data_IF_576165857335
#
_entry.id   IF_576165857335
#
_cell.length_a   1.000
_cell.length_b   1.000
_cell.length_c   1.000
_cell.angle_alpha   90.00
_cell.angle_beta   90.00
_cell.angle_gamma   90.00
#
_symmetry.space_group_name_H-M   'P 1'
#
loop_
_entity.id
_entity.type
_entity.pdbx_description
1 polymer ?
#
# COMPACT_ATOMS: atom_id res chain seq x y z
N UNK A 1 33.98 -7.51 12.23
CA UNK A 1 33.17 -6.37 12.96
C UNK A 1 31.72 -7.06 12.82
N UNK A 2 31.15 -7.45 13.58
CA UNK A 2 29.73 -7.59 13.37
C UNK A 2 28.36 -6.87 13.68
N UNK A 3 27.10 -7.01 12.88
CA UNK A 3 26.41 -6.25 12.73
C UNK A 3 25.05 -6.78 13.71
N UNK A 4 24.88 -5.79 14.40
CA UNK A 4 23.97 -6.38 15.67
C UNK A 4 23.70 -4.58 16.15
N UNK A 5 22.46 -4.35 15.08
CA UNK A 5 21.60 -2.92 15.39
C UNK A 5 21.87 -2.51 17.01
N UNK A 6 22.04 -1.73 17.34
CA UNK A 6 20.94 -1.03 18.52
C UNK A 6 20.49 0.58 18.50
N UNK A 7 19.47 0.79 19.64
CA UNK A 7 19.39 2.14 19.38
C UNK A 7 20.34 2.69 20.81
N UNK A 8 20.73 4.08 19.99
CA UNK A 8 21.42 5.00 21.10
C UNK A 8 20.61 5.99 21.20
N UNK A 9 20.61 6.77 22.31
CA UNK A 9 20.26 7.89 22.70
C UNK A 9 21.76 9.06 23.16
N UNK A 10 21.27 10.21 22.77
CA UNK A 10 22.09 11.38 23.17
C UNK A 10 21.26 12.46 23.29
N UNK A 11 21.15 12.72 24.75
CA UNK A 11 19.90 13.70 24.81
C UNK A 11 18.68 13.70 24.22
N UNK A 12 18.18 14.76 23.21
CA UNK A 12 17.08 14.42 22.51
C UNK A 12 17.14 13.80 21.38
N UNK A 13 18.22 13.00 21.22
CA UNK A 13 18.13 12.30 19.87
C UNK A 13 18.64 10.75 20.21
N UNK A 14 17.97 9.89 19.40
CA UNK A 14 17.79 8.72 18.89
C UNK A 14 18.58 8.25 17.79
N UNK A 15 19.47 7.40 17.59
CA UNK A 15 19.92 6.84 16.42
C UNK A 15 19.85 5.51 16.21
N UNK A 16 19.55 5.11 15.00
CA UNK A 16 20.38 3.67 15.02
C UNK A 16 21.89 3.34 14.62
N UNK A 17 22.13 2.16 15.90
CA UNK A 17 23.85 1.79 14.97
C UNK A 17 24.07 0.71 14.41
N UNK A 18 24.79 0.28 13.65
CA UNK A 18 25.33 -1.20 13.10
C UNK A 18 25.56 -1.91 13.92
N UNK A 19 26.36 -1.80 15.48
CA UNK A 19 26.41 -2.33 16.35
C UNK A 19 26.85 -1.74 17.65
N UNK A 20 26.77 -2.21 19.16
CA UNK A 20 26.81 -1.76 20.66
C UNK A 20 28.33 -0.97 20.31
N UNK A 21 29.54 -1.37 19.45
CA UNK A 21 30.80 -0.43 19.44
C UNK A 21 30.58 0.50 18.76
N UNK A 22 29.81 0.48 17.87
CA UNK A 22 29.44 2.16 17.23
C UNK A 22 29.13 2.99 17.92
N UNK A 23 27.71 2.84 18.63
CA UNK A 23 26.91 3.42 19.31
C UNK A 23 28.14 3.69 20.45
N UNK A 24 28.49 3.34 21.06
CA UNK A 24 29.68 3.51 22.33
C UNK A 24 30.71 4.16 21.85
N UNK A 25 31.29 4.05 20.52
CA UNK A 25 32.26 5.61 19.82
C UNK A 25 31.93 6.07 19.72
N UNK A 26 30.61 6.73 19.42
CA UNK A 26 29.90 7.92 18.76
C UNK A 26 29.32 8.76 20.11
N UNK A 27 29.19 8.01 21.32
CA UNK A 27 28.70 8.55 22.69
C UNK A 27 27.46 8.48 22.88
N UNK A 28 26.95 7.37 22.01
CA UNK A 28 24.90 7.23 22.75
C UNK A 28 25.32 6.14 23.67
N UNK A 29 24.41 6.22 24.41
CA UNK A 29 23.67 5.33 25.68
C UNK A 29 23.15 4.41 24.30
N UNK A 30 22.66 3.05 24.44
CA UNK A 30 22.29 1.97 24.59
C UNK A 30 20.80 2.29 24.88
N UNK A 31 19.75 2.22 24.70
CA UNK A 31 18.42 2.09 24.98
C UNK A 31 17.68 1.27 24.80
N UNK A 32 17.89 0.55 24.20
CA UNK A 32 17.73 -0.67 23.01
C UNK A 32 17.99 -1.61 21.95
N UNK A 33 17.73 -2.78 22.26
CA UNK A 33 18.59 -3.96 21.52
C UNK A 33 17.61 -3.86 19.71
N UNK A 34 18.12 -3.65 18.36
CA UNK A 34 17.56 -3.16 17.34
C UNK A 34 17.52 -2.25 17.15
N UNK A 35 16.98 -1.60 15.89
CA UNK A 35 16.92 0.13 15.40
C UNK A 35 16.02 0.74 16.46
N UNK A 36 16.02 1.77 16.79
CA UNK A 36 15.43 2.55 16.95
C UNK A 36 13.82 2.68 16.01
N UNK A 37 12.77 2.66 17.10
CA UNK A 37 11.74 2.70 16.34
C UNK A 37 11.25 3.89 15.84
N UNK A 38 11.37 3.88 14.43
CA UNK A 38 11.19 5.35 12.63
C UNK A 38 9.73 5.25 13.52
N UNK A 39 8.92 6.45 13.42
CA UNK A 39 7.67 6.25 13.12
C UNK A 39 7.64 5.82 12.01
N UNK A 40 7.18 4.63 11.67
CA UNK A 40 6.36 4.34 10.44
C UNK A 40 5.75 5.58 9.70
N UNK A 41 5.77 5.73 8.13
CA UNK A 41 4.90 6.73 8.28
C UNK A 41 3.66 6.29 7.75
N UNK A 42 2.27 6.53 8.61
CA UNK A 42 1.02 6.19 8.69
C UNK A 42 0.68 6.52 7.67
N UNK A 43 0.66 5.08 7.00
CA UNK A 43 -0.13 5.67 5.67
C UNK A 43 -1.53 5.75 5.73
N UNK A 44 -1.98 7.36 5.73
CA UNK A 44 -3.38 7.50 5.90
C UNK A 44 -4.32 6.23 5.23
N UNK A 45 -5.55 5.77 6.46
CA UNK A 45 -6.09 4.84 5.48
C UNK A 45 -6.73 4.76 4.69
N UNK A 46 -6.80 3.67 3.45
CA UNK A 46 -7.23 4.15 2.43
C UNK A 46 -8.74 4.62 2.42
N UNK A 47 -8.92 5.56 2.16
CA UNK A 47 -10.27 6.01 1.47
C UNK A 47 -11.72 4.65 1.80
N UNK A 48 -12.86 4.94 2.34
CA UNK A 48 -13.40 3.68 2.25
C UNK A 48 -14.16 3.69 0.20
N UNK A 49 -13.81 2.89 -0.08
CA UNK A 49 -14.39 2.62 -1.24
C UNK A 49 -16.13 2.96 -1.29
N UNK A 50 -16.47 3.99 -2.00
CA UNK A 50 -17.97 3.66 -2.02
C UNK A 50 -18.76 2.31 -2.08
N UNK A 51 -19.50 2.08 -1.57
CA UNK A 51 -19.99 0.37 -1.19
C UNK A 51 -20.58 0.10 -3.03
N UNK A 52 -20.55 -1.26 -3.27
CA UNK A 52 -20.74 -1.53 -4.87
C UNK A 52 -22.02 -0.90 -4.76
N UNK A 53 -22.62 -0.63 -5.62
CA UNK A 53 -23.85 -0.41 -6.32
C UNK A 53 -25.10 -1.69 -6.26
N UNK A 54 -25.83 -1.79 -5.19
CA UNK A 54 -27.10 -2.48 -4.84
C UNK A 54 -27.18 -3.08 -6.22
N UNK A 55 -26.60 -3.61 -6.92
CA UNK A 55 -27.75 -4.29 -8.69
C UNK A 55 -27.80 -5.84 -8.24
N UNK A 56 -29.37 -6.04 -8.92
CA UNK A 56 -29.33 -7.16 -9.25
C UNK A 56 -28.55 -7.93 -10.55
N UNK A 57 -27.61 -8.91 -9.95
CA UNK A 57 -26.48 -9.62 -10.75
C UNK A 57 -27.38 -10.49 -12.04
N UNK A 58 -28.16 -9.14 -12.73
CA UNK A 58 -29.19 -9.35 -14.16
C UNK A 58 -28.43 -9.67 -15.54
N UNK A 59 -28.45 -10.55 -15.95
CA UNK A 59 -27.86 -11.82 -17.17
C UNK A 59 -27.75 -10.17 -17.77
N UNK A 60 -26.08 -10.10 -18.13
CA UNK A 60 -25.33 -9.01 -19.23
C UNK A 60 -25.36 -9.54 -20.86
N UNK A 61 -26.03 -8.59 -21.42
CA UNK A 61 -25.82 -9.31 -23.21
C UNK A 61 -24.40 -9.66 -23.50
N UNK A 62 -24.50 -10.54 -24.22
CA UNK A 62 -23.09 -11.23 -24.75
C UNK A 62 -22.48 -10.02 -25.96
N UNK A 63 -22.81 -9.04 -25.89
CA UNK A 63 -22.78 -7.94 -26.78
C UNK A 63 -21.23 -7.57 -26.12
N UNK A 64 -20.09 -7.51 -27.36
CA UNK A 64 -18.84 -7.05 -26.86
C UNK A 64 -18.28 -5.79 -27.41
N UNK A 65 -18.14 -5.12 -26.35
CA UNK A 65 -18.09 -3.53 -26.18
C UNK A 65 -17.15 -3.03 -24.77
N UNK A 66 -15.17 -3.91 -25.15
CA UNK A 66 -14.27 -3.66 -24.17
C UNK A 66 -14.55 -2.20 -23.42
N UNK A 67 -14.39 -2.29 -22.19
CA UNK A 67 -14.19 -1.52 -21.06
C UNK A 67 -13.31 -1.41 -20.54
N UNK A 68 -12.36 -0.41 -19.71
CA UNK A 68 -11.64 -0.02 -18.72
C UNK A 68 -12.13 -0.21 -17.42
N UNK A 69 -11.99 -1.09 -16.82
CA UNK A 69 -12.43 -1.10 -15.17
C UNK A 69 -11.20 -0.66 -14.34
N UNK A 70 -11.71 -0.31 -13.38
CA UNK A 70 -10.61 0.17 -11.78
C UNK A 70 -11.03 -0.10 -10.58
N UNK A 71 -10.72 -0.89 -9.97
CA UNK A 71 -11.20 -1.01 -8.58
C UNK A 71 -9.66 -1.37 -7.27
N UNK A 72 -9.89 -0.03 -6.79
CA UNK A 72 -8.56 0.95 -5.67
C UNK A 72 -7.24 0.41 -6.43
N UNK A 73 -6.24 -0.14 -6.27
CA UNK A 73 -4.62 -0.44 -7.27
C UNK A 73 -4.76 -1.06 -8.92
N UNK A 74 -6.19 -1.93 -8.72
CA UNK A 74 -6.23 -2.87 -9.57
C UNK A 74 -6.85 -2.16 -10.58
N UNK A 75 -6.29 -2.63 -12.01
CA UNK A 75 -7.37 -1.95 -13.19
C UNK A 75 -7.47 -3.41 -14.28
N UNK A 76 -8.36 -3.59 -14.57
CA UNK A 76 -9.09 -5.06 -15.99
C UNK A 76 -9.93 -4.48 -17.12
N UNK A 77 -9.60 -4.92 -17.96
CA UNK A 77 -10.10 -4.95 -19.36
C UNK A 77 -11.23 -5.66 -18.87
N UNK A 78 -12.57 -5.48 -19.68
CA UNK A 78 -13.80 -5.89 -19.35
C UNK A 78 -14.22 -6.03 -20.85
N UNK A 79 -15.46 -7.21 -21.21
CA UNK A 79 -15.83 -7.51 -22.39
C UNK A 79 -17.21 -6.70 -22.82
N UNK A 80 -17.69 -6.31 -21.68
CA UNK A 80 -18.90 -5.12 -21.92
C UNK A 80 -18.78 -4.02 -20.09
N UNK A 81 -19.47 -3.52 -20.36
CA UNK A 81 -20.09 -2.69 -19.44
C UNK A 81 -20.39 -2.95 -18.37
N UNK A 82 -21.50 -3.64 -18.50
CA UNK A 82 -22.43 -4.38 -17.85
C UNK A 82 -21.36 -5.88 -16.80
N UNK A 83 -20.47 -6.16 -17.17
CA UNK A 83 -19.50 -7.25 -16.82
C UNK A 83 -19.03 -6.61 -15.85
N UNK A 84 -18.29 -5.24 -16.52
CA UNK A 84 -17.46 -4.47 -15.55
C UNK A 84 -18.22 -3.98 -14.11
N UNK A 85 -19.37 -3.79 -14.14
CA UNK A 85 -20.16 -2.91 -13.44
C UNK A 85 -20.81 -4.42 -12.45
N UNK A 86 -21.12 -5.61 -12.84
CA UNK A 86 -21.48 -6.78 -11.95
C UNK A 86 -20.18 -7.07 -11.44
N UNK A 87 -18.80 -7.59 -11.94
CA UNK A 87 -17.45 -7.49 -11.08
C UNK A 87 -17.43 -6.29 -10.29
N UNK A 88 -17.96 -5.53 -10.02
CA UNK A 88 -17.47 -4.14 -8.78
C UNK A 88 -16.77 -3.45 -9.33
N UNK A 89 -16.38 -3.08 -10.46
CA UNK A 89 -15.05 -1.78 -11.14
C UNK A 89 -15.74 -0.87 -11.18
N UNK A 90 -15.19 0.38 -11.72
CA UNK A 90 -15.83 1.39 -12.02
C UNK A 90 -15.39 1.83 -13.29
N UNK A 91 -15.90 1.93 -13.84
CA UNK A 91 -15.67 2.25 -15.21
C UNK A 91 -14.87 3.50 -15.34
N UNK A 92 -14.05 3.62 -16.33
CA UNK A 92 -12.31 4.59 -15.77
C UNK A 92 -11.98 4.92 -17.10
N UNK A 93 -12.80 4.22 -18.47
CA UNK A 93 -12.04 4.29 -19.87
C UNK A 93 -13.08 3.20 -20.72
N UNK A 94 -13.54 3.95 -21.94
CA UNK A 94 -13.97 3.05 -23.46
C UNK A 94 -12.95 2.68 -24.05
N UNK A 95 -13.50 1.65 -23.66
CA UNK A 95 -11.88 0.50 -24.54
C UNK A 95 -11.10 -0.20 -23.83
N UNK A 96 -9.82 -1.20 -24.17
CA UNK A 96 -9.41 -1.59 -23.46
C UNK A 96 -8.20 -1.15 -22.58
N UNK A 97 -8.23 -1.53 -21.45
CA UNK A 97 -7.11 -0.89 -20.07
C UNK A 97 -5.59 -1.05 -21.11
N UNK A 98 -4.57 0.81 -20.88
CA UNK A 98 -3.39 -0.10 -21.69
C UNK A 98 -2.78 0.30 -20.83
N UNK A 99 -1.69 -0.02 -20.75
CA UNK A 99 -0.21 -0.28 -20.01
C UNK A 99 0.30 1.37 -19.74
#
# INVERSE_FOLDING_TARGET
MEYAPVCGQRGPRTQTFGNACQARSSGFQIIGRGECRRPQPIAPPPRPEPPPPDRPAGACTREYRPVCGQRGPQMRTFPNACEADNSGFRIVGQGQCRP
#
